data_IF_677309254906
#
_entry.id   IF_677309254906
#
_cell.length_a   1.000
_cell.length_b   1.000
_cell.length_c   1.000
_cell.angle_alpha   90.00
_cell.angle_beta   90.00
_cell.angle_gamma   90.00
#
_symmetry.space_group_name_H-M   'P 1'
#
loop_
_entity.id
_entity.type
_entity.pdbx_description
1 polymer ?
#
# COMPACT_ATOMS: atom_id res chain seq x y z
N UNK A 1 -45.07 -11.08 -31.17
CA UNK A 1 -44.50 -10.34 -29.74
C UNK A 1 -43.62 -10.98 -29.04
N UNK A 2 -42.33 -11.73 -29.72
CA UNK A 2 -41.49 -11.89 -28.91
C UNK A 2 -39.98 -12.06 -29.09
N UNK A 3 -39.78 -10.85 -29.93
CA UNK A 3 -38.48 -10.49 -30.65
C UNK A 3 -37.43 -9.93 -29.90
N UNK A 4 -38.63 -9.03 -29.27
CA UNK A 4 -37.92 -7.88 -28.00
C UNK A 4 -37.61 -8.50 -26.63
N UNK A 5 -37.99 -9.38 -26.04
CA UNK A 5 -37.27 -9.60 -24.91
C UNK A 5 -36.15 -10.38 -24.90
N UNK A 6 -35.97 -11.02 -25.90
CA UNK A 6 -33.92 -11.57 -25.97
C UNK A 6 -33.03 -10.19 -26.14
N UNK A 7 -33.35 -9.02 -26.71
CA UNK A 7 -32.66 -8.12 -26.95
C UNK A 7 -32.38 -7.08 -25.50
N UNK A 8 -33.58 -7.15 -24.61
CA UNK A 8 -33.36 -7.04 -23.49
C UNK A 8 -32.57 -7.61 -22.29
N UNK A 9 -32.79 -8.87 -22.55
CA UNK A 9 -31.89 -9.55 -21.37
C UNK A 9 -30.46 -9.68 -21.97
N UNK A 10 -29.64 -9.68 -22.97
CA UNK A 10 -28.53 -9.64 -23.76
C UNK A 10 -27.81 -8.21 -23.30
N UNK A 11 -28.24 -7.31 -23.41
CA UNK A 11 -27.67 -5.57 -22.85
C UNK A 11 -27.46 -5.84 -21.19
N UNK A 12 -28.42 -6.77 -20.60
CA UNK A 12 -28.53 -6.94 -18.82
C UNK A 12 -26.84 -7.49 -19.27
N UNK A 13 -26.83 -8.95 -19.52
CA UNK A 13 -25.87 -9.66 -19.27
C UNK A 13 -24.51 -9.32 -19.60
N UNK A 14 -24.23 -7.91 -20.96
CA UNK A 14 -23.55 -7.69 -21.21
C UNK A 14 -22.92 -6.56 -20.29
N UNK A 15 -24.52 -6.13 -19.74
CA UNK A 15 -23.87 -4.79 -18.51
C UNK A 15 -23.22 -5.03 -17.16
N UNK A 16 -23.15 -6.49 -17.19
CA UNK A 16 -22.84 -6.88 -15.77
C UNK A 16 -21.01 -7.57 -15.60
N UNK A 17 -20.65 -7.60 -17.12
CA UNK A 17 -19.23 -8.32 -17.34
C UNK A 17 -18.26 -7.51 -17.71
N UNK A 18 -18.33 -6.14 -17.47
CA UNK A 18 -17.68 -5.19 -17.21
C UNK A 18 -17.47 -4.98 -16.20
N UNK A 19 -16.17 -5.87 -15.95
CA UNK A 19 -14.97 -5.44 -15.35
C UNK A 19 -14.50 -4.00 -15.15
N UNK A 20 -15.08 -3.32 -14.09
CA UNK A 20 -14.55 -2.09 -13.70
C UNK A 20 -13.31 -1.87 -13.58
N UNK A 21 -12.17 -2.58 -14.34
CA UNK A 21 -11.10 -2.70 -14.07
C UNK A 21 -10.98 -0.62 -14.49
N UNK A 22 -11.14 0.30 -13.16
CA UNK A 22 -11.12 1.84 -13.51
C UNK A 22 -9.03 1.96 -13.94
N UNK A 23 -9.58 2.04 -15.25
CA UNK A 23 -7.89 1.89 -16.24
C UNK A 23 -7.10 2.27 -16.23
N UNK A 24 -6.77 3.23 -15.09
CA UNK A 24 -6.04 4.22 -14.52
C UNK A 24 -5.23 4.39 -13.24
N UNK A 25 -5.78 3.81 -12.52
CA UNK A 25 -5.59 3.54 -11.15
C UNK A 25 -4.30 2.90 -10.93
N UNK A 26 -4.50 1.29 -11.59
CA UNK A 26 -3.10 0.83 -11.19
C UNK A 26 -2.86 0.31 -12.35
N UNK A 27 -2.54 1.05 -12.97
CA UNK A 27 -1.05 1.03 -14.23
C UNK A 27 -0.07 1.52 -13.70
N UNK A 28 0.23 1.80 -12.49
CA UNK A 28 1.35 1.95 -11.81
C UNK A 28 2.03 0.63 -11.52
N UNK A 29 0.94 -0.42 -11.04
CA UNK A 29 1.07 -1.58 -10.08
C UNK A 29 1.78 -2.49 -11.75
N UNK A 30 3.23 -3.12 -12.08
CA UNK A 30 3.53 -3.81 -12.66
C UNK A 30 3.48 -5.10 -12.79
N UNK A 31 3.20 -5.75 -13.59
CA UNK A 31 2.69 -7.59 -13.53
C UNK A 31 3.83 -7.99 -12.73
N UNK A 32 3.95 -8.69 -12.01
CA UNK A 32 2.82 -10.09 -11.28
C UNK A 32 1.76 -9.21 -9.84
N UNK A 33 2.54 -7.86 -9.97
CA UNK A 33 1.43 -7.46 -8.77
C UNK A 33 0.26 -7.45 -9.18
N UNK A 34 -0.60 -7.27 -7.83
CA UNK A 34 -2.01 -7.05 -7.50
C UNK A 34 -2.25 -5.79 -6.87
N UNK A 35 -3.32 -5.34 -7.33
CA UNK A 35 -3.71 -3.91 -6.69
C UNK A 35 -5.18 -3.65 -6.10
N UNK A 36 -4.85 -2.89 -4.98
CA UNK A 36 -5.84 -2.25 -4.42
C UNK A 36 -5.69 -0.22 -4.33
N UNK A 37 -6.96 -0.56 -4.30
CA UNK A 37 -7.03 1.33 -4.20
C UNK A 37 -7.95 2.11 -3.07
N UNK A 38 -6.84 2.43 -2.26
CA UNK A 38 -7.60 3.14 -1.00
C UNK A 38 -7.44 4.73 -1.34
N UNK A 39 -9.11 4.96 -1.45
CA UNK A 39 -9.44 6.33 -0.84
C UNK A 39 -9.89 6.83 0.54
N UNK A 40 -8.79 7.81 1.15
CA UNK A 40 -9.19 8.39 2.64
C UNK A 40 -8.76 9.63 2.30
N UNK A 41 -9.22 10.40 3.90
CA UNK A 41 -8.89 12.21 4.27
C UNK A 41 -8.17 11.61 5.57
N UNK A 42 -7.10 13.04 5.85
CA UNK A 42 -6.58 13.46 6.33
C UNK A 42 -7.06 14.23 7.28
N UNK A 43 -7.39 15.29 8.59
CA UNK A 43 -7.50 16.28 8.96
C UNK A 43 -6.65 17.37 7.50
N UNK A 44 -7.60 18.66 7.16
CA UNK A 44 -6.97 19.44 6.45
C UNK A 44 -6.53 18.93 5.00
N UNK A 45 -6.82 17.61 4.67
CA UNK A 45 -6.39 17.04 3.54
C UNK A 45 -7.15 15.95 2.95
N UNK A 46 -8.45 16.24 2.20
CA UNK A 46 -9.10 15.11 1.97
C UNK A 46 -8.98 14.52 0.34
N UNK A 47 -9.15 13.44 -0.18
CA UNK A 47 -8.96 12.81 -0.88
C UNK A 47 -8.02 12.28 -1.47
N UNK A 48 -7.28 11.49 -0.47
CA UNK A 48 -6.27 11.36 -0.54
C UNK A 48 -6.35 10.01 -1.37
N UNK A 49 -5.61 9.40 -2.55
CA UNK A 49 -5.69 8.03 -2.63
C UNK A 49 -4.41 7.31 -2.74
N UNK A 50 -3.99 6.24 -2.11
CA UNK A 50 -3.36 5.14 -2.15
C UNK A 50 -2.70 4.15 -3.00
N UNK A 51 -2.63 3.56 -3.88
CA UNK A 51 -2.64 2.86 -4.80
C UNK A 51 -1.07 1.89 -4.56
N UNK A 52 -2.46 0.39 -3.59
CA UNK A 52 -1.44 -0.19 -2.96
C UNK A 52 -0.86 -1.41 -4.00
N UNK A 53 0.00 -1.54 -4.49
CA UNK A 53 0.99 -2.33 -5.53
C UNK A 53 1.72 -3.57 -4.36
N UNK A 54 0.66 -5.34 -4.78
CA UNK A 54 1.20 -6.27 -3.91
C UNK A 54 1.17 -7.36 -4.47
N UNK A 55 1.69 -8.33 -4.24
CA UNK A 55 2.10 -9.95 -4.08
C UNK A 55 1.94 -10.78 -2.71
N UNK A 56 1.71 -11.86 -2.83
CA UNK A 56 1.60 -12.65 -1.56
C UNK A 56 1.85 -13.65 -1.77
N UNK A 57 3.61 -14.31 -1.44
CA UNK A 57 4.10 -15.63 -1.19
C UNK A 57 3.39 -16.48 -0.45
N UNK A 58 2.72 -18.14 -0.78
CA UNK A 58 2.18 -18.45 -0.15
C UNK A 58 2.71 -19.95 0.31
N UNK A 59 4.08 -19.57 -0.50
CA UNK A 59 4.84 -20.93 -0.17
C UNK A 59 5.82 -20.75 1.12
N UNK A 60 6.17 -19.14 1.14
CA UNK A 60 6.82 -18.86 1.90
C UNK A 60 6.15 -17.58 2.75
N UNK A 61 5.41 -17.35 4.07
CA UNK A 61 4.45 -16.31 4.38
C UNK A 61 5.00 -15.26 4.49
N UNK A 62 5.11 -14.55 3.23
CA UNK A 62 5.58 -13.43 3.39
C UNK A 62 4.87 -12.84 1.58
N UNK A 63 4.79 -11.19 2.11
CA UNK A 63 3.70 -10.40 1.67
C UNK A 63 4.65 -8.72 0.54
N UNK A 64 5.00 -8.61 -0.19
CA UNK A 64 5.51 -7.57 -0.96
C UNK A 64 4.75 -6.08 -0.67
N UNK A 65 4.87 -5.15 -0.21
CA UNK A 65 3.55 -4.09 -0.77
C UNK A 65 4.59 -2.93 -0.98
N UNK A 66 3.98 -1.90 -2.22
CA UNK A 66 4.22 -0.78 -3.00
C UNK A 66 3.39 0.42 -2.55
N UNK A 67 3.52 1.07 -1.95
CA UNK A 67 2.19 2.37 -1.69
C UNK A 67 2.56 3.66 -2.69
N UNK A 68 1.69 3.59 -3.75
CA UNK A 68 1.93 5.21 -4.15
C UNK A 68 1.14 5.91 -4.00
N UNK A 69 1.27 6.92 -3.15
CA UNK A 69 0.50 8.04 -3.33
C UNK A 69 -0.13 9.50 -4.32
N UNK A 70 -1.25 9.60 -4.73
CA UNK A 70 -1.43 10.57 -4.94
C UNK A 70 -2.58 11.77 -4.31
N UNK A 71 -2.90 12.60 -4.74
CA UNK A 71 -3.42 14.01 -4.15
C UNK A 71 -3.36 14.33 -3.24
N UNK A 72 -2.22 14.01 -2.52
CA UNK A 72 -1.43 14.63 -0.89
C UNK A 72 -1.65 15.64 -0.60
N UNK A 73 -1.42 16.58 -0.10
CA UNK A 73 -1.12 17.85 0.08
C UNK A 73 -0.02 17.68 0.73
N UNK A 74 0.71 18.94 0.39
CA UNK A 74 1.79 18.87 0.98
C UNK A 74 2.41 19.22 2.38
N UNK A 75 3.25 18.31 2.66
CA UNK A 75 3.61 17.87 4.70
C UNK A 75 3.10 16.79 4.95
N UNK A 76 1.70 16.36 4.27
CA UNK A 76 1.43 15.29 4.69
C UNK A 76 1.72 13.97 4.31
N UNK A 77 2.97 13.58 3.44
CA UNK A 77 3.30 13.00 2.82
C UNK A 77 3.58 10.97 3.90
N UNK A 78 4.15 11.47 4.79
CA UNK A 78 4.29 10.79 6.08
C UNK A 78 3.19 9.89 6.79
N UNK A 79 2.54 10.92 6.75
CA UNK A 79 1.35 10.83 7.60
C UNK A 79 0.00 9.93 6.45
N UNK A 80 0.08 10.52 5.63
CA UNK A 80 -0.68 9.68 4.65
C UNK A 80 -0.12 8.56 4.05
N UNK A 81 1.08 7.93 3.83
CA UNK A 81 2.00 6.98 3.87
C UNK A 81 1.23 5.75 5.09
N UNK A 82 1.52 6.40 6.45
CA UNK A 82 1.24 6.00 7.56
C UNK A 82 -0.16 5.02 7.56
N UNK A 83 -1.00 6.19 7.33
CA UNK A 83 -2.20 5.50 7.14
C UNK A 83 -2.58 4.72 6.42
N UNK A 84 -2.05 4.71 5.01
CA UNK A 84 -2.39 3.17 3.50
C UNK A 84 -1.36 2.18 4.37
N UNK A 85 0.09 2.52 5.14
CA UNK A 85 0.37 0.87 5.39
C UNK A 85 -0.49 0.78 6.94
N UNK A 86 -0.66 1.26 7.61
CA UNK A 86 -1.53 0.71 8.93
C UNK A 86 -3.10 0.21 8.49
N UNK A 87 -2.93 0.55 7.54
CA UNK A 87 -4.79 0.54 7.15
C UNK A 87 -4.20 -1.28 6.29
N UNK A 88 -2.98 -1.15 5.31
CA UNK A 88 -2.57 -3.02 4.88
C UNK A 88 -2.39 -3.60 6.00
N UNK A 89 -1.49 -3.58 7.39
CA UNK A 89 -1.70 -3.89 8.37
C UNK A 89 -2.89 -4.30 8.73
N UNK A 90 -3.81 -3.60 9.02
CA UNK A 90 -4.77 -3.98 9.62
C UNK A 90 -5.98 -5.06 8.64
N UNK A 91 -5.55 -4.78 7.43
CA UNK A 91 -6.91 -5.38 6.22
C UNK A 91 -6.30 -6.42 5.54
N UNK A 92 -4.55 -6.77 6.04
CA UNK A 92 -3.51 -7.76 5.21
C UNK A 92 -4.20 -9.16 4.65
N UNK A 93 -5.31 -10.06 6.19
CA UNK A 93 -6.23 -11.09 6.07
C UNK A 93 -7.13 -10.77 5.16
N UNK A 94 -7.47 -9.53 4.30
CA UNK A 94 -8.42 -9.80 2.98
C UNK A 94 -7.37 -9.40 1.73
N UNK A 95 -5.99 -9.25 1.93
CA UNK A 95 -5.52 -8.98 0.71
C UNK A 95 -4.58 -10.13 0.62
N UNK A 96 -4.12 -10.90 1.78
CA UNK A 96 -3.27 -12.35 1.30
C UNK A 96 -3.11 -13.49 1.98
N UNK A 97 -5.29 -13.62 2.86
CA UNK A 97 -5.24 -14.83 4.11
C UNK A 97 -4.49 -14.34 5.45
N UNK A 98 -5.05 -15.01 6.31
CA UNK A 98 -4.82 -15.32 7.42
C UNK A 98 -3.26 -16.14 8.43
N UNK A 99 -2.36 -16.04 8.90
CA UNK A 99 -1.97 -16.87 9.83
C UNK A 99 -2.02 -16.58 11.12
N UNK A 100 -2.27 -17.94 12.19
CA UNK A 100 -2.65 -17.66 13.42
C UNK A 100 -1.43 -17.64 13.80
N UNK A 101 -0.88 -16.70 14.88
CA UNK A 101 0.57 -16.59 15.55
C UNK A 101 1.22 -17.49 16.48
N UNK A 102 -0.06 -18.39 17.14
CA UNK A 102 0.44 -19.67 16.80
C UNK A 102 1.22 -20.49 16.14
N UNK A 103 1.13 -20.49 15.33
CA UNK A 103 1.72 -21.49 13.99
C UNK A 103 3.21 -20.58 13.45
N UNK A 104 2.73 -19.17 13.08
CA UNK A 104 3.82 -19.14 12.33
C UNK A 104 3.62 -17.01 12.13
N UNK A 105 3.86 -16.33 11.88
CA UNK A 105 4.31 -15.06 11.68
C UNK A 105 4.43 -14.93 10.14
N UNK A 106 3.81 -14.06 9.62
CA UNK A 106 4.11 -13.64 8.21
C UNK A 106 4.37 -12.54 8.21
N UNK A 107 6.00 -12.32 7.31
CA UNK A 107 6.93 -11.14 6.61
C UNK A 107 6.30 -10.41 5.73
N UNK A 108 6.10 -9.48 6.05
CA UNK A 108 5.47 -8.28 5.33
C UNK A 108 6.91 -7.25 5.19
N UNK A 109 6.85 -6.90 3.76
CA UNK A 109 7.84 -5.47 3.60
C UNK A 109 7.22 -4.59 2.61
N UNK A 110 7.20 -3.50 3.26
CA UNK A 110 7.31 -2.15 2.39
C UNK A 110 7.68 -1.50 1.97
N UNK A 111 7.69 -0.76 0.58
CA UNK A 111 8.61 0.12 0.00
C UNK A 111 8.38 1.30 -0.22
N UNK A 112 9.26 2.17 -0.57
CA UNK A 112 8.66 3.86 -0.55
C UNK A 112 9.60 4.76 -0.82
N UNK A 113 9.39 5.46 -2.01
CA UNK A 113 10.90 5.91 -2.45
C UNK A 113 10.94 7.17 -1.51
N UNK A 114 12.95 6.99 -1.23
CA UNK A 114 13.48 8.30 -0.04
C UNK A 114 13.67 9.41 -1.50
N UNK A 115 13.88 8.67 -2.73
CA UNK A 115 14.30 9.28 -4.03
C UNK A 115 13.28 8.80 -5.01
N UNK A 116 12.52 9.94 -5.70
CA UNK A 116 11.38 9.43 -5.87
C UNK A 116 10.62 10.46 -6.89
N UNK A 117 9.89 10.14 -8.13
CA UNK A 117 9.15 11.73 -8.76
C UNK A 117 8.24 11.67 -8.13
N UNK A 118 7.78 13.47 -7.81
CA UNK A 118 6.87 13.89 -7.45
C UNK A 118 6.05 14.88 -8.77
N UNK A 119 4.89 14.66 -8.73
CA UNK A 119 4.25 15.51 -9.60
C UNK A 119 3.16 17.16 -8.79
N UNK A 120 3.26 17.52 -9.19
CA UNK A 120 2.81 18.99 -8.31
C UNK A 120 1.56 19.29 -9.46
N UNK A 121 0.60 19.35 -8.76
CA UNK A 121 -0.40 19.40 -9.55
C UNK A 121 -1.88 20.15 -8.70
N UNK A 122 -2.58 21.52 -8.86
CA UNK A 122 -3.19 21.67 -8.53
C UNK A 122 -3.11 22.34 -6.49
N UNK A 123 -2.28 22.26 -6.18
CA UNK A 123 -1.75 22.59 -4.53
C UNK A 123 -1.39 21.01 -3.92
N UNK A 124 -0.97 20.23 -5.37
CA UNK A 124 -1.27 18.66 -4.22
C UNK A 124 -0.19 17.74 -5.08
N UNK A 125 0.33 16.94 -4.07
CA UNK A 125 1.29 16.15 -4.76
C UNK A 125 1.22 14.62 -4.99
N UNK A 126 1.75 13.75 -6.09
CA UNK A 126 1.60 12.47 -6.62
C UNK A 126 3.17 11.98 -6.08
N UNK A 127 3.16 10.86 -5.44
CA UNK A 127 4.62 10.13 -4.99
C UNK A 127 5.02 9.25 -5.96
N UNK A 128 5.54 8.99 -7.15
CA UNK A 128 5.88 8.05 -7.34
C UNK A 128 7.51 7.22 -7.17
N UNK A 129 7.82 5.81 -7.40
CA UNK A 129 8.76 5.51 -7.18
C UNK A 129 9.90 5.90 -8.03
N UNK A 130 11.17 6.46 -7.81
CA UNK A 130 12.37 7.07 -9.24
C UNK A 130 12.88 5.62 -10.14
N UNK A 131 13.34 6.18 -10.81
CA UNK A 131 13.92 5.00 -12.00
C UNK A 131 15.63 5.28 -11.83
N UNK A 132 16.27 4.31 -12.50
CA UNK A 132 17.70 4.37 -12.44
C UNK A 132 18.10 5.06 -11.48
N UNK A 133 19.17 5.66 -11.94
CA UNK A 133 20.03 6.67 -10.73
C UNK A 133 19.60 7.67 -9.82
N UNK A 134 17.90 7.38 -9.65
CA UNK A 134 17.50 8.47 -8.71
C UNK A 134 16.79 7.05 -7.61
N UNK A 135 17.12 5.97 -8.10
CA UNK A 135 16.40 4.63 -7.19
C UNK A 135 17.13 4.47 -5.77
N UNK A 136 16.40 5.23 -4.76
CA UNK A 136 16.79 5.25 -3.37
C UNK A 136 15.60 4.98 -3.26
N UNK A 137 15.38 3.99 -1.75
CA UNK A 137 14.21 3.40 -1.24
C UNK A 137 14.15 2.93 0.32
N UNK A 138 13.09 3.15 0.64
CA UNK A 138 12.79 2.85 2.25
C UNK A 138 12.15 1.42 2.23
N UNK A 139 12.64 0.35 2.94
CA UNK A 139 12.64 -1.07 3.21
C UNK A 139 11.91 -1.13 4.22
N UNK A 140 10.93 -1.52 5.00
CA UNK A 140 10.42 -1.27 6.01
C UNK A 140 10.07 -3.08 6.11
N UNK A 141 10.39 -3.90 6.97
CA UNK A 141 10.13 -5.41 7.23
C UNK A 141 9.07 -5.33 8.84
N UNK A 142 7.77 -5.69 8.49
CA UNK A 142 6.99 -6.20 9.48
C UNK A 142 6.89 -7.66 9.73
N UNK A 143 6.39 -7.97 11.00
CA UNK A 143 5.56 -9.38 11.43
C UNK A 143 4.64 -8.72 11.56
N UNK A 144 3.25 -10.37 10.81
CA UNK A 144 1.71 -10.11 11.14
C UNK A 144 1.70 -11.76 11.11
N UNK A 145 0.62 -11.47 12.24
CA UNK A 145 -0.58 -12.35 12.69
C UNK A 145 -1.79 -12.06 12.76
N UNK A 146 -2.32 -13.38 12.99
CA UNK A 146 -3.71 -13.56 13.46
C UNK A 146 -3.85 -13.78 14.87
N UNK A 147 -3.80 -13.12 16.11
CA UNK A 147 -4.20 -13.92 17.63
C UNK A 147 -5.78 -14.30 17.27
N UNK A 148 -5.79 -15.79 17.18
CA UNK A 148 -7.16 -16.87 17.32
C UNK A 148 -7.12 -17.01 18.74
N UNK A 149 -7.60 -16.38 19.25
CA UNK A 149 -7.82 -17.22 20.90
C UNK A 149 -9.05 -18.37 20.95
N UNK A 150 -8.82 -19.22 21.05
CA UNK A 150 -8.97 -20.78 20.82
C UNK A 150 -9.44 -20.50 22.69
N UNK A 151 -10.09 -20.83 23.28
CA UNK A 151 -9.80 -21.39 25.37
C UNK A 151 -9.20 -22.57 25.18
N UNK A 152 -7.52 -22.70 25.96
CA UNK A 152 -7.37 -23.41 26.16
C UNK A 152 -6.12 -24.08 25.13
N UNK A 153 -5.88 -22.93 23.44
CA UNK A 153 -4.61 -23.26 22.31
C UNK A 153 -3.76 -22.33 22.22
N UNK A 154 -4.07 -21.38 23.10
CA UNK A 154 -3.86 -19.82 23.10
C UNK A 154 -2.99 -18.90 23.76
N UNK A 155 -3.76 -19.62 25.37
CA UNK A 155 -3.13 -18.61 26.47
C UNK A 155 -1.40 -18.26 26.70
N UNK A 156 -0.88 -17.65 26.01
CA UNK A 156 0.37 -16.99 26.19
C UNK A 156 0.11 -15.09 26.22
N UNK A 157 0.86 -14.87 27.12
CA UNK A 157 0.66 -13.23 26.97
C UNK A 157 0.52 -12.15 26.33
N UNK A 158 1.24 -12.77 24.90
CA UNK A 158 0.94 -11.99 23.82
C UNK A 158 -0.23 -12.11 22.97
N UNK A 159 -1.34 -12.95 23.33
CA UNK A 159 -2.64 -13.32 22.59
C UNK A 159 -3.82 -13.00 23.65
N UNK A 160 -4.25 -11.67 24.50
CA UNK A 160 -5.63 -11.71 25.71
C UNK A 160 -6.60 -11.90 24.81
N UNK A 161 -6.89 -11.51 23.32
CA UNK A 161 -8.15 -11.32 22.50
C UNK A 161 -7.98 -11.59 20.93
N UNK A 162 -8.72 -12.30 20.73
CA UNK A 162 -9.02 -12.12 18.98
C UNK A 162 -8.39 -11.02 18.70
N UNK A 163 -7.30 -10.18 18.13
CA UNK A 163 -7.40 -8.97 17.43
C UNK A 163 -6.27 -9.37 16.30
N UNK A 164 -5.90 -8.39 15.28
CA UNK A 164 -4.79 -8.58 14.65
C UNK A 164 -3.56 -7.97 15.11
N UNK A 165 -2.00 -8.80 15.00
CA UNK A 165 -0.65 -8.22 15.80
C UNK A 165 0.13 -8.03 14.44
N UNK A 166 0.85 -7.16 14.81
CA UNK A 166 1.71 -7.03 13.88
C UNK A 166 3.14 -6.42 14.68
N UNK A 167 4.23 -6.29 14.31
CA UNK A 167 5.64 -5.34 14.76
C UNK A 167 6.45 -4.84 13.94
N UNK A 168 7.08 -3.98 14.01
CA UNK A 168 8.36 -3.83 13.15
C UNK A 168 9.47 -4.64 13.50
N UNK A 169 9.97 -5.31 12.31
CA UNK A 169 11.13 -5.91 12.88
C UNK A 169 12.38 -5.08 12.00
N UNK A 170 12.57 -4.52 10.72
CA UNK A 170 13.86 -3.44 10.37
C UNK A 170 13.32 -3.09 9.12
N UNK A 171 14.11 -1.64 9.53
CA UNK A 171 14.07 -0.63 8.45
C UNK A 171 15.18 -0.63 7.88
N UNK A 172 15.84 -0.62 6.76
CA UNK A 172 16.81 -0.73 5.77
C UNK A 172 15.98 0.15 4.95
N UNK A 173 17.70 1.10 3.89
CA UNK A 173 17.66 2.20 3.08
C UNK A 173 18.61 1.02 2.16
N UNK A 174 17.71 0.96 0.86
CA UNK A 174 18.61 0.45 -0.27
C UNK A 174 18.39 1.48 -1.14
N UNK A 175 19.63 1.10 -2.48
CA UNK A 175 19.64 2.20 -3.59
C UNK A 175 20.81 3.27 -3.13
N UNK A 176 21.59 4.14 -4.17
CA UNK A 176 22.21 4.89 -4.31
C UNK A 176 21.68 6.08 -5.31
N UNK A 177 20.88 6.23 -5.23
CA UNK A 177 20.17 7.54 -5.90
C UNK A 177 20.18 8.79 -5.10
N UNK A 178 20.78 9.88 -5.51
CA UNK A 178 21.25 11.01 -4.96
C UNK A 178 20.33 11.92 -4.94
N UNK A 179 19.16 12.24 -4.59
CA UNK A 179 18.10 13.47 -5.07
C UNK A 179 18.48 14.44 -4.19
N UNK A 180 18.60 15.82 -4.74
CA UNK A 180 18.66 17.01 -3.88
C UNK A 180 17.63 17.72 -2.78
N UNK A 181 17.26 17.91 -1.77
CA UNK A 181 16.61 18.21 -1.18
C UNK A 181 16.23 20.06 -1.71
N UNK A 182 15.32 19.78 -2.69
CA UNK A 182 14.68 20.92 -3.38
C UNK A 182 13.39 21.13 -2.93
N UNK A 183 13.27 22.20 -2.42
CA UNK A 183 11.62 22.56 -2.23
C UNK A 183 10.55 22.14 -3.16
N UNK A 184 9.77 21.83 -3.00
CA UNK A 184 9.18 20.96 -4.06
C UNK A 184 8.63 21.62 -5.05
N UNK A 185 9.15 22.09 -6.48
CA UNK A 185 9.10 22.81 -7.53
C UNK A 185 8.08 22.17 -8.89
N UNK A 186 7.41 23.05 -9.53
CA UNK A 186 6.63 21.97 -10.54
C UNK A 186 7.40 20.76 -10.98
N UNK A 187 6.23 19.71 -10.93
CA UNK A 187 6.73 18.35 -11.40
C UNK A 187 8.31 17.71 -11.69
N UNK A 188 8.80 17.38 -10.57
CA UNK A 188 10.36 17.03 -11.07
C UNK A 188 10.67 15.42 -10.71
N UNK A 189 11.37 15.20 -12.18
CA UNK A 189 12.02 13.97 -11.55
C UNK A 189 13.36 14.08 -10.41
N UNK A 190 13.35 12.89 -9.96
CA UNK A 190 14.38 12.60 -8.78
C UNK A 190 14.34 13.73 -7.38
N UNK A 191 13.09 13.95 -6.64
CA UNK A 191 12.91 14.20 -5.77
C UNK A 191 13.03 14.22 -4.57
N UNK A 192 13.88 14.09 -3.68
CA UNK A 192 13.75 14.00 -1.84
C UNK A 192 12.42 14.22 -1.57
N UNK A 193 11.92 13.05 -0.62
CA UNK A 193 10.92 12.87 0.01
C UNK A 193 11.31 12.80 1.22
N UNK A 194 10.60 13.46 1.88
CA UNK A 194 11.32 13.70 3.27
C UNK A 194 10.12 12.78 4.11
N UNK A 195 10.27 11.55 4.79
CA UNK A 195 10.00 10.25 5.52
C UNK A 195 10.71 10.71 7.04
N UNK A 196 10.04 10.92 7.89
CA UNK A 196 10.46 11.42 9.45
C UNK A 196 10.91 9.59 10.09
N UNK A 197 10.12 8.75 9.72
CA UNK A 197 10.37 7.28 9.84
C UNK A 197 11.39 6.40 8.96
N UNK A 198 12.31 6.51 8.14
CA UNK A 198 13.03 5.99 7.57
C UNK A 198 14.63 5.67 8.52
N UNK A 199 14.49 5.09 9.20
CA UNK A 199 15.94 4.77 9.55
C UNK A 199 16.07 5.82 10.51
N UNK A 200 15.11 6.01 11.22
CA UNK A 200 15.26 7.09 12.42
C UNK A 200 14.96 6.15 13.39
N UNK A 201 15.65 5.69 14.51
CA UNK A 201 15.20 5.53 15.72
C UNK A 201 14.89 6.83 16.38
N UNK A 202 14.22 7.37 17.16
CA UNK A 202 13.65 8.11 18.07
C UNK A 202 15.25 8.74 18.88
#
# INVERSE_FOLDING_TARGET
MKKYIFLSVVTIILGFVAENKASGQCEVCQQPNLCYVLTFDLPDCPGIQAVICYTCAVTHLQAYFQIYLRNVCLGMEDEAYNYARNWVLNNYAMLCGSTPCEVESAKLTFTRPICGKVEYVNGRINIYKGNWDCYKQCIEEWEWCWCNCVPGQCWDDKCPNPHVHWAPISFTIEGNGNCKPLPYPPSQDCTFINWRECGQEE
#
